data_IF_267305707177
#
_entry.id   IF_267305707177
#
_cell.length_a   1.000
_cell.length_b   1.000
_cell.length_c   1.000
_cell.angle_alpha   90.00
_cell.angle_beta   90.00
_cell.angle_gamma   90.00
#
_symmetry.space_group_name_H-M   'P 1'
#
loop_
_entity.id
_entity.type
_entity.pdbx_description
1 polymer ?
#
# COMPACT_ATOMS: atom_id res chain seq x y z
N UNK A 1 -2.66 6.57 7.17
CA UNK A 1 -3.15 5.29 7.95
C UNK A 1 -3.28 5.25 9.00
N UNK A 2 -4.23 4.94 9.86
CA UNK A 2 -4.70 5.27 11.00
C UNK A 2 -3.99 4.14 11.90
N UNK A 3 -3.90 4.29 13.36
CA UNK A 3 -3.40 3.23 14.28
C UNK A 3 -2.00 2.56 13.93
N UNK A 4 -1.55 3.17 13.20
CA UNK A 4 0.01 2.52 12.62
C UNK A 4 1.14 1.94 13.79
N UNK A 5 1.17 1.15 14.32
CA UNK A 5 2.50 0.84 14.86
C UNK A 5 3.59 0.46 13.68
N UNK A 6 5.01 1.11 14.59
CA UNK A 6 5.86 0.92 13.96
C UNK A 6 7.28 0.87 15.04
N UNK A 7 8.38 1.32 14.47
CA UNK A 7 9.80 1.03 15.16
C UNK A 7 9.48 2.70 15.34
N UNK A 8 10.23 3.30 16.42
CA UNK A 8 10.62 4.42 16.93
C UNK A 8 11.89 4.80 17.56
N UNK A 9 12.55 6.15 17.34
CA UNK A 9 13.50 6.45 18.24
C UNK A 9 13.80 5.95 19.86
N UNK A 10 14.08 6.07 19.96
CA UNK A 10 14.42 6.03 21.73
C UNK A 10 15.50 4.90 22.60
N UNK A 11 15.47 3.37 21.77
CA UNK A 11 15.84 2.51 22.30
C UNK A 11 15.46 1.29 20.98
N UNK A 12 16.61 0.07 21.00
CA UNK A 12 16.60 -0.94 20.11
C UNK A 12 14.98 -1.50 19.85
N UNK A 13 13.99 -1.43 20.75
CA UNK A 13 12.80 -1.90 20.72
C UNK A 13 11.98 -0.98 20.99
N UNK A 14 12.25 0.39 20.86
CA UNK A 14 10.96 1.44 21.12
C UNK A 14 10.26 1.18 19.36
N UNK A 15 8.79 1.18 20.25
CA UNK A 15 8.19 1.28 19.16
C UNK A 15 7.30 2.66 19.32
N UNK A 16 6.01 3.02 18.63
CA UNK A 16 5.01 3.62 18.65
C UNK A 16 3.66 3.80 17.33
N UNK A 17 2.32 4.19 17.78
CA UNK A 17 1.66 4.27 16.61
C UNK A 17 2.02 5.76 16.86
N UNK A 18 1.53 5.51 15.44
CA UNK A 18 1.25 6.90 14.31
C UNK A 18 0.23 7.16 13.56
N UNK A 19 -0.06 8.44 12.99
CA UNK A 19 -1.35 8.40 12.14
C UNK A 19 -0.98 9.25 11.07
N UNK A 20 -1.54 9.23 9.91
CA UNK A 20 -1.39 9.73 8.91
C UNK A 20 -0.90 9.76 7.77
N UNK A 21 -0.64 10.39 6.78
CA UNK A 21 -0.64 9.99 5.39
C UNK A 21 1.27 9.36 5.19
N UNK A 22 1.74 9.99 6.00
CA UNK A 22 3.17 9.45 6.06
C UNK A 22 3.08 7.97 6.75
N UNK A 23 2.47 7.41 6.86
CA UNK A 23 2.05 6.08 7.42
C UNK A 23 1.49 5.56 6.73
N UNK A 24 0.29 6.13 5.61
CA UNK A 24 -0.16 5.20 4.67
C UNK A 24 0.81 4.81 3.11
N UNK A 25 1.44 6.33 3.05
CA UNK A 25 2.66 6.18 2.02
C UNK A 25 3.26 4.49 1.89
N UNK A 26 4.35 4.41 3.60
CA UNK A 26 5.12 3.18 3.48
C UNK A 26 4.60 1.60 3.17
N UNK A 27 3.31 1.19 3.01
CA UNK A 27 2.30 0.51 3.03
C UNK A 27 2.50 0.49 1.26
N UNK A 28 2.24 1.74 0.58
CA UNK A 28 1.98 1.58 -0.64
C UNK A 28 3.33 1.15 -1.45
N UNK A 29 4.37 1.73 -0.66
CA UNK A 29 5.77 1.71 -0.93
C UNK A 29 6.14 -0.03 -1.09
N UNK A 30 5.98 -0.53 0.57
CA UNK A 30 6.12 -2.13 0.49
C UNK A 30 5.14 -2.93 -0.48
N UNK A 31 3.85 -2.24 -0.91
CA UNK A 31 3.45 -3.09 -2.29
C UNK A 31 3.63 -3.15 -3.52
N UNK A 32 4.35 -1.73 -3.78
CA UNK A 32 5.66 -1.67 -4.68
C UNK A 32 6.38 -2.59 -5.17
N UNK A 33 7.00 -2.63 -4.18
CA UNK A 33 8.65 -3.58 -3.70
C UNK A 33 7.95 -4.89 -3.89
N UNK A 34 6.62 -5.54 -3.31
CA UNK A 34 6.09 -6.73 -3.43
C UNK A 34 5.66 -7.22 -4.73
N UNK A 35 5.36 -6.10 -5.72
CA UNK A 35 4.67 -6.62 -7.25
C UNK A 35 6.11 -6.30 -8.06
N UNK A 36 7.11 -5.79 -7.72
CA UNK A 36 8.66 -6.16 -8.23
C UNK A 36 9.10 -7.27 -7.81
N UNK A 37 9.08 -7.73 -6.81
CA UNK A 37 9.87 -8.91 -6.68
C UNK A 37 9.25 -10.39 -6.85
N UNK A 38 7.38 -10.18 -7.34
CA UNK A 38 6.79 -11.43 -7.81
C UNK A 38 6.73 -10.99 -9.62
N UNK A 39 7.67 -9.94 -10.13
CA UNK A 39 7.87 -9.94 -10.97
C UNK A 39 8.96 -10.74 -12.11
N UNK A 40 8.74 -11.85 -13.27
CA UNK A 40 9.92 -12.20 -13.57
C UNK A 40 10.70 -11.38 -14.90
N UNK A 41 9.93 -10.15 -14.70
CA UNK A 41 10.72 -9.02 -15.63
C UNK A 41 10.37 -8.16 -14.97
N UNK A 42 11.33 -7.11 -15.64
CA UNK A 42 11.65 -5.86 -15.20
C UNK A 42 10.49 -4.94 -15.22
N UNK A 43 9.47 -4.40 -14.33
CA UNK A 43 8.54 -3.41 -14.27
C UNK A 43 8.83 -2.14 -14.14
N UNK A 44 8.02 -0.94 -15.06
CA UNK A 44 8.33 0.18 -15.24
C UNK A 44 7.30 0.91 -13.68
N UNK A 45 7.88 2.26 -13.45
CA UNK A 45 6.89 2.43 -12.26
C UNK A 45 5.58 2.90 -12.39
N UNK A 46 5.18 3.11 -13.71
CA UNK A 46 3.74 3.02 -14.66
C UNK A 46 2.85 1.46 -14.68
N UNK A 47 3.63 0.55 -14.90
CA UNK A 47 3.27 -0.90 -14.86
C UNK A 47 2.89 -0.98 -13.14
N UNK A 48 4.03 -1.01 -12.50
CA UNK A 48 3.29 -0.99 -10.60
C UNK A 48 2.61 -0.38 -9.92
N UNK A 49 1.98 1.23 -10.75
CA UNK A 49 1.25 2.06 -10.33
C UNK A 49 0.14 1.30 -10.65
N UNK A 50 -0.30 0.86 -12.15
CA UNK A 50 -1.74 0.20 -12.68
C UNK A 50 -1.58 -0.87 -12.11
N UNK A 51 -1.05 -2.09 -11.75
CA UNK A 51 -0.77 -2.81 -10.67
C UNK A 51 -1.48 -2.58 -9.49
N UNK A 52 -1.04 -2.12 -8.92
CA UNK A 52 -1.56 -1.19 -7.56
C UNK A 52 -2.89 -0.24 -7.46
N UNK A 53 -3.70 0.57 -9.03
CA UNK A 53 -4.92 0.67 -8.75
C UNK A 53 -5.57 -0.64 -9.37
N UNK A 54 -5.48 -1.63 -10.21
CA UNK A 54 -6.15 -2.84 -10.30
C UNK A 54 -6.33 -3.26 -8.63
N UNK A 55 -5.74 -4.38 -8.23
CA UNK A 55 -5.52 -4.72 -7.17
C UNK A 55 -6.70 -4.30 -6.19
N UNK A 56 -6.33 -2.62 -5.77
CA UNK A 56 -7.34 -2.33 -4.89
C UNK A 56 -8.38 -2.29 -4.86
N UNK A 57 -8.85 -2.36 -3.41
CA UNK A 57 -10.44 -2.94 -3.50
C UNK A 57 -11.18 -1.50 -3.21
N UNK A 58 -11.86 -1.45 -4.90
CA UNK A 58 -13.20 -0.11 -4.22
C UNK A 58 -14.43 -0.07 -3.64
N UNK A 59 -14.43 1.60 -3.62
CA UNK A 59 -16.10 1.86 -2.96
C UNK A 59 -15.85 1.43 -1.44
N UNK A 60 -14.86 1.43 -1.00
CA UNK A 60 -14.78 0.90 0.35
C UNK A 60 -14.42 2.03 1.50
N UNK A 61 -13.94 3.55 0.56
CA UNK A 61 -13.53 4.25 1.51
C UNK A 61 -14.71 5.35 1.54
N UNK A 62 -15.20 5.49 2.88
CA UNK A 62 -15.92 6.22 3.06
C UNK A 62 -15.67 7.60 3.69
N UNK A 63 -16.32 9.00 2.54
CA UNK A 63 -15.76 9.77 2.40
C UNK A 63 -14.61 10.14 1.77
N UNK A 64 -14.22 9.83 0.71
CA UNK A 64 -13.20 9.65 0.04
C UNK A 64 -12.35 10.82 -0.57
N UNK A 65 -14.02 11.79 -0.60
CA UNK A 65 -14.09 13.02 -1.06
C UNK A 65 -14.11 13.38 -2.98
N UNK A 66 -14.70 14.29 -3.44
CA UNK A 66 -14.76 14.81 -4.58
C UNK A 66 -13.55 14.50 -5.52
N UNK A 67 -13.32 13.72 -6.70
CA UNK A 67 -12.68 13.06 -7.58
C UNK A 67 -11.72 12.84 -6.91
N UNK A 68 -11.51 12.25 -6.01
CA UNK A 68 -10.59 11.17 -5.13
C UNK A 68 -11.34 9.63 -5.66
N UNK A 69 -9.85 9.11 -6.62
CA UNK A 69 -10.18 7.53 -6.17
C UNK A 69 -10.59 6.67 -4.97
N UNK A 70 -11.84 6.18 -4.93
CA UNK A 70 -12.09 5.47 -3.68
C UNK A 70 -11.76 4.03 -3.96
N UNK A 71 -10.14 3.93 -3.52
CA UNK A 71 -9.98 2.58 -3.54
C UNK A 71 -8.59 2.42 -2.66
N UNK A 72 -8.87 1.58 -1.48
CA UNK A 72 -8.03 1.09 -0.94
C UNK A 72 -6.88 0.02 -1.23
N UNK A 73 -5.85 0.54 -0.95
CA UNK A 73 -4.64 -0.45 -1.10
C UNK A 73 -4.69 -2.04 -1.34
N UNK A 74 -4.38 -3.00 -1.68
CA UNK A 74 -4.73 -4.79 -1.27
C UNK A 74 -3.55 -5.52 -2.01
N UNK A 75 -2.43 -6.41 -1.29
CA UNK A 75 -1.69 -6.85 -1.94
C UNK A 75 -2.12 -8.13 -2.68
N UNK A 76 -3.45 -8.61 -2.91
CA UNK A 76 -3.40 -10.01 -4.17
C UNK A 76 -3.48 -10.85 -3.41
N UNK A 77 -3.13 -11.04 -2.07
CA UNK A 77 -3.39 -12.39 -1.26
C UNK A 77 -4.62 -13.01 -1.55
N UNK A 78 -4.81 -14.00 -1.95
CA UNK A 78 -6.08 -14.71 -1.97
C UNK A 78 -6.55 -14.40 -3.72
N UNK A 79 -6.39 -13.84 -3.89
CA UNK A 79 -6.93 -13.54 -5.68
C UNK A 79 -6.70 -14.68 -6.79
N UNK A 80 -6.10 -15.44 -6.70
CA UNK A 80 -5.19 -16.53 -7.96
C UNK A 80 -4.86 -16.18 -9.55
N UNK A 81 -4.91 -14.23 -9.23
CA UNK A 81 -4.37 -13.78 -10.22
C UNK A 81 -3.22 -13.91 -10.86
N UNK A 82 -2.71 -14.28 -12.26
CA UNK A 82 -1.51 -14.61 -12.28
C UNK A 82 -0.43 -13.18 -12.48
N UNK A 83 0.77 -13.50 -11.95
CA UNK A 83 1.58 -12.15 -12.16
C UNK A 83 1.94 -11.41 -13.10
#
# INVERSE_FOLDING_TARGET
>A
GVNVLSAFIGSPDATRILQGTSMASPHVAGLSAYILGLSPSRLTPTQVRDKIFFWGTRGIVNDAGTDSPNLLAFNGYNLGIPI
#
